data_IF_114111257038
#
_entry.id   IF_114111257038
#
_cell.length_a   1.000
_cell.length_b   1.000
_cell.length_c   1.000
_cell.angle_alpha   90.00
_cell.angle_beta   90.00
_cell.angle_gamma   90.00
#
_symmetry.space_group_name_H-M   'P 1'
#
loop_
_entity.id
_entity.type
_entity.pdbx_description
1 polymer ?
#
# COMPACT_ATOMS: atom_id res chain seq x y z
N UNK A 1 98.69 41.67 8.02
CA UNK A 1 98.38 42.06 8.93
C UNK A 1 96.76 41.00 9.14
N UNK A 2 97.90 39.93 10.18
CA UNK A 2 96.76 38.44 10.17
C UNK A 2 95.52 38.82 11.22
N UNK A 3 94.25 38.19 10.56
CA UNK A 3 92.72 38.29 11.73
C UNK A 3 93.49 37.59 12.93
N UNK A 4 92.71 37.74 13.65
CA UNK A 4 93.29 37.33 15.20
C UNK A 4 92.21 35.93 14.97
N UNK A 5 92.28 34.80 15.81
CA UNK A 5 91.50 33.66 15.70
C UNK A 5 90.26 33.67 16.34
N UNK A 6 89.11 33.77 15.70
CA UNK A 6 87.61 33.80 16.39
C UNK A 6 87.96 32.24 17.67
N UNK A 7 88.43 31.61 17.97
CA UNK A 7 88.71 30.60 18.57
C UNK A 7 89.18 30.60 20.11
N UNK A 8 88.38 30.65 21.46
CA UNK A 8 89.01 31.16 22.56
C UNK A 8 89.70 29.77 22.97
N UNK A 9 90.09 30.13 24.08
CA UNK A 9 91.10 29.17 25.19
C UNK A 9 89.80 28.39 25.64
N UNK A 10 88.71 29.07 26.46
CA UNK A 10 87.39 28.60 26.65
C UNK A 10 86.82 27.96 25.96
N UNK A 11 86.84 27.42 24.64
CA UNK A 11 86.54 26.96 23.58
C UNK A 11 87.37 25.14 22.97
N UNK A 12 88.24 25.96 22.97
CA UNK A 12 89.97 24.93 22.59
C UNK A 12 90.03 24.15 23.87
N UNK A 13 89.82 24.54 24.85
CA UNK A 13 90.29 23.16 25.78
C UNK A 13 89.69 22.52 25.79
N UNK A 14 88.07 22.68 26.26
CA UNK A 14 87.24 21.26 26.41
C UNK A 14 87.62 20.86 25.17
N UNK A 15 87.75 21.12 23.82
CA UNK A 15 88.28 20.37 22.57
C UNK A 15 88.99 19.31 22.65
N UNK A 16 90.39 19.76 23.59
CA UNK A 16 91.46 19.12 23.28
C UNK A 16 91.07 17.56 24.56
N UNK A 17 90.29 17.99 25.57
CA UNK A 17 89.52 17.29 26.84
C UNK A 17 89.06 16.21 26.25
N UNK A 18 87.66 16.51 25.24
CA UNK A 18 87.30 15.54 24.58
C UNK A 18 87.86 14.50 23.80
N UNK A 19 89.19 15.26 22.95
CA UNK A 19 89.82 13.98 22.47
C UNK A 19 91.16 13.47 23.52
N UNK A 20 91.00 13.85 24.77
CA UNK A 20 91.67 12.83 25.61
C UNK A 20 93.45 13.45 25.76
N UNK A 21 93.63 14.65 25.29
CA UNK A 21 94.05 15.54 25.58
C UNK A 21 94.54 16.26 26.94
N UNK A 22 95.48 15.97 27.41
CA UNK A 22 96.09 16.42 28.84
C UNK A 22 95.99 17.30 28.80
N UNK A 23 95.56 19.24 28.81
CA UNK A 23 95.83 20.46 28.66
C UNK A 23 96.59 21.00 30.36
N UNK A 24 97.04 19.72 30.81
CA UNK A 24 97.27 20.92 32.18
C UNK A 24 96.84 21.68 32.63
N UNK A 25 96.18 22.81 32.12
CA UNK A 25 95.61 23.92 32.86
C UNK A 25 96.24 25.10 32.48
N UNK A 26 97.13 24.89 31.25
CA UNK A 26 97.83 25.81 30.37
C UNK A 26 96.94 26.69 29.57
N UNK A 27 97.35 27.90 29.03
CA UNK A 27 96.52 28.58 27.93
C UNK A 27 97.37 27.79 26.37
N UNK A 28 96.98 27.84 25.28
CA UNK A 28 96.87 27.95 24.12
C UNK A 28 96.61 28.96 23.46
N UNK A 29 96.29 30.14 23.99
CA UNK A 29 96.17 31.90 23.33
C UNK A 29 97.34 32.23 23.04
N UNK A 30 98.58 31.76 23.14
CA UNK A 30 99.32 32.23 22.28
C UNK A 30 100.08 31.41 20.54
N UNK A 31 99.39 30.03 21.11
CA UNK A 31 99.64 29.56 19.68
C UNK A 31 98.46 29.62 18.57
N UNK A 32 97.30 29.69 19.04
CA UNK A 32 95.98 30.10 18.41
C UNK A 32 95.99 31.32 17.79
N UNK A 33 97.01 32.41 18.36
CA UNK A 33 97.65 33.79 17.74
C UNK A 33 98.64 33.73 17.27
N UNK A 34 99.40 32.76 16.97
CA UNK A 34 100.57 32.61 15.85
C UNK A 34 100.03 32.13 14.55
N UNK A 35 100.63 33.43 13.36
CA UNK A 35 100.14 32.99 12.11
C UNK A 35 100.71 32.03 11.53
N UNK A 36 101.67 31.01 11.82
CA UNK A 36 102.34 29.78 11.41
C UNK A 36 101.52 28.42 12.22
N UNK A 37 100.48 28.93 12.87
CA UNK A 37 100.54 27.21 13.50
C UNK A 37 99.02 27.23 13.93
N UNK A 38 98.24 29.05 13.79
CA UNK A 38 96.71 29.05 13.79
C UNK A 38 95.83 28.17 13.53
N UNK A 39 95.95 28.36 12.04
CA UNK A 39 95.46 27.86 10.57
C UNK A 39 95.64 26.13 10.79
N UNK A 40 96.06 25.30 11.68
CA UNK A 40 96.48 24.25 11.58
C UNK A 40 95.52 23.73 12.97
N UNK A 41 95.71 24.74 14.10
CA UNK A 41 94.82 24.69 15.19
C UNK A 41 93.16 24.62 14.87
N UNK A 42 92.84 25.39 14.11
CA UNK A 42 91.74 25.86 13.29
C UNK A 42 91.03 24.56 12.30
N UNK A 43 91.88 24.19 11.46
CA UNK A 43 90.91 22.99 10.68
C UNK A 43 91.63 21.68 11.49
N UNK A 44 91.99 21.47 12.82
CA UNK A 44 91.53 20.35 13.82
C UNK A 44 90.28 20.71 14.72
N UNK A 45 90.22 21.98 14.88
CA UNK A 45 88.57 21.89 15.90
C UNK A 45 87.60 21.81 14.86
N UNK A 46 87.51 22.64 13.60
CA UNK A 46 86.55 22.09 12.58
C UNK A 46 86.20 20.90 11.96
N UNK A 47 87.49 19.86 12.05
CA UNK A 47 87.46 18.37 10.85
C UNK A 47 87.41 17.51 12.48
N UNK A 48 88.18 17.75 13.50
CA UNK A 48 88.15 16.61 14.08
C UNK A 48 86.90 16.37 15.23
N UNK A 49 86.79 15.29 15.70
CA UNK A 49 85.41 14.71 16.80
C UNK A 49 85.80 13.59 17.14
N UNK A 50 85.24 13.50 18.51
CA UNK A 50 85.40 11.94 19.04
C UNK A 50 84.91 11.02 18.54
N UNK A 51 84.26 11.37 17.10
CA UNK A 51 83.68 9.88 16.07
C UNK A 51 84.53 9.97 15.37
N UNK A 52 85.62 11.06 14.91
CA UNK A 52 87.07 10.72 13.86
C UNK A 52 88.08 10.33 14.54
N UNK A 53 87.90 10.46 15.60
CA UNK A 53 89.55 9.90 16.65
C UNK A 53 89.79 8.45 16.75
N UNK A 54 90.92 7.68 16.53
CA UNK A 54 91.02 6.41 17.01
C UNK A 54 90.76 6.14 18.39
N UNK A 55 89.63 5.75 19.06
CA UNK A 55 90.14 5.10 20.47
C UNK A 55 91.13 4.33 20.46
N UNK A 56 91.57 3.88 22.04
CA UNK A 56 92.31 3.06 21.99
C UNK A 56 92.34 1.72 21.58
N UNK A 57 90.97 1.06 21.69
CA UNK A 57 90.76 0.12 21.35
C UNK A 57 90.71 -0.65 19.82
N UNK A 58 90.47 1.04 18.74
CA UNK A 58 90.43 0.53 17.42
C UNK A 58 91.85 0.93 16.97
N UNK A 59 92.87 1.67 17.64
CA UNK A 59 94.09 2.01 17.62
C UNK A 59 94.98 0.62 17.66
N UNK A 60 94.97 -0.11 18.35
CA UNK A 60 95.01 -1.93 18.70
C UNK A 60 94.85 -2.57 17.81
N UNK A 61 93.53 -2.68 17.55
CA UNK A 61 92.49 -3.42 16.16
C UNK A 61 93.28 -2.76 14.70
N UNK A 62 93.77 -1.82 14.71
CA UNK A 62 94.19 -1.09 13.60
C UNK A 62 95.70 -1.93 13.23
N UNK A 63 96.37 -1.97 14.32
CA UNK A 63 97.93 -2.10 14.51
C UNK A 63 98.08 -3.96 14.48
N UNK A 64 97.16 -4.01 15.45
CA UNK A 64 96.60 -5.62 14.70
C UNK A 64 96.57 -6.58 13.89
N UNK A 65 95.77 -5.50 13.03
CA UNK A 65 95.64 -5.75 11.48
C UNK A 65 96.44 -5.60 10.31
N UNK A 66 97.43 -4.72 10.97
CA UNK A 66 98.34 -4.61 9.85
C UNK A 66 99.58 -4.89 10.28
N UNK A 67 99.64 -5.61 11.40
CA UNK A 67 100.65 -6.42 11.92
C UNK A 67 100.23 -8.10 11.48
N UNK A 68 98.63 -8.68 11.06
CA UNK A 68 98.38 -9.82 10.42
C UNK A 68 98.16 -9.70 8.71
N UNK A 69 98.63 -8.88 8.60
CA UNK A 69 99.03 -8.20 6.94
C UNK A 69 97.06 -8.73 6.18
N UNK A 70 96.34 -8.09 7.26
CA UNK A 70 94.72 -7.98 6.63
C UNK A 70 94.21 -6.70 6.79
N UNK A 71 94.62 -5.50 6.25
CA UNK A 71 95.00 -4.35 6.11
C UNK A 71 94.66 -4.26 5.00
N UNK A 72 92.93 -3.67 4.48
CA UNK A 72 93.22 -3.60 3.26
C UNK A 72 93.96 -2.06 2.73
N UNK A 73 94.51 -2.00 1.63
CA UNK A 73 94.51 -1.03 0.87
C UNK A 73 93.85 -0.20 0.11
N UNK A 74 93.85 1.04 0.68
CA UNK A 74 92.65 2.33 0.13
C UNK A 74 91.64 1.57 -0.53
N UNK A 75 92.29 1.18 -1.65
CA UNK A 75 91.36 0.61 -3.01
C UNK A 75 90.41 -0.07 -2.82
N UNK A 76 91.08 -1.15 -2.22
CA UNK A 76 90.55 -2.68 -1.90
C UNK A 76 89.54 -2.64 -0.92
N UNK A 77 90.02 -0.91 0.13
CA UNK A 77 88.53 -1.38 1.41
C UNK A 77 87.70 -0.38 0.11
N UNK A 78 87.40 0.90 -0.37
CA UNK A 78 86.41 1.16 -1.10
C UNK A 78 85.66 0.10 -1.92
N UNK A 79 86.32 -0.35 -2.45
CA UNK A 79 85.88 -1.74 -3.56
C UNK A 79 84.94 -3.06 -2.12
N UNK A 80 85.28 -2.99 -1.03
CA UNK A 80 85.16 -3.82 0.14
C UNK A 80 83.61 -2.44 0.27
N UNK A 81 83.63 -1.51 0.97
CA UNK A 81 82.53 -0.97 0.90
C UNK A 81 81.39 -0.55 0.04
N UNK A 82 81.96 -0.32 -1.29
CA UNK A 82 80.69 -0.70 -2.19
C UNK A 82 80.18 -1.71 -2.24
N UNK A 83 80.88 -2.95 -2.44
CA UNK A 83 80.35 -4.53 -2.49
C UNK A 83 79.07 -4.50 -1.45
N UNK A 84 79.34 -4.08 -0.24
CA UNK A 84 78.44 -4.12 1.20
C UNK A 84 77.70 -3.46 0.73
N UNK A 85 77.62 -1.96 0.41
CA UNK A 85 76.76 -1.25 -0.48
C UNK A 85 75.50 -1.56 -1.25
N UNK A 86 76.12 -2.47 -1.66
CA UNK A 86 75.55 -3.45 -3.14
C UNK A 86 74.80 -4.35 -2.66
N UNK A 87 75.47 -4.90 -1.53
CA UNK A 87 74.64 -6.09 -1.07
C UNK A 87 73.47 -5.51 0.23
N UNK A 88 73.77 -4.61 0.44
CA UNK A 88 72.77 -4.64 1.38
C UNK A 88 72.20 -3.11 1.07
N UNK A 89 71.37 -2.92 0.37
CA UNK A 89 70.74 -1.79 -0.24
C UNK A 89 70.38 -0.97 0.75
N UNK A 90 70.63 0.19 0.93
CA UNK A 90 69.53 1.13 1.65
C UNK A 90 70.87 1.24 3.62
N UNK A 91 71.65 0.85 3.46
CA UNK A 91 72.67 0.91 4.56
C UNK A 91 73.48 2.11 4.54
N UNK A 92 73.45 3.09 5.26
CA UNK A 92 74.23 3.99 5.25
C UNK A 92 75.60 4.24 6.38
N UNK A 93 76.37 4.76 5.60
CA UNK A 93 77.71 4.86 6.09
C UNK A 93 78.06 5.43 7.34
N UNK A 94 78.88 4.63 8.64
CA UNK A 94 78.89 5.52 9.31
C UNK A 94 79.76 7.42 9.14
N UNK A 95 78.98 8.40 9.78
CA UNK A 95 79.78 9.67 9.30
C UNK A 95 78.99 10.46 8.25
N UNK A 96 78.15 9.68 7.27
CA UNK A 96 77.21 9.84 6.24
C UNK A 96 76.08 10.18 7.20
N UNK A 97 75.98 11.74 7.32
CA UNK A 97 75.04 12.23 8.31
C UNK A 97 73.76 12.45 7.41
N UNK A 98 73.88 13.01 5.88
CA UNK A 98 72.66 13.60 5.35
C UNK A 98 71.70 11.99 4.44
N UNK A 99 72.52 10.97 4.61
CA UNK A 99 71.78 9.61 4.02
C UNK A 99 71.25 8.96 5.16
N UNK A 100 71.72 9.16 6.52
CA UNK A 100 71.01 9.14 7.76
C UNK A 100 69.62 9.88 8.17
N UNK A 101 69.91 10.88 7.34
CA UNK A 101 68.57 11.54 7.98
C UNK A 101 67.67 11.30 6.68
N UNK A 102 68.26 11.12 5.78
CA UNK A 102 67.14 10.77 4.59
C UNK A 102 66.38 9.24 5.09
N UNK A 103 67.30 8.62 5.81
CA UNK A 103 66.58 7.15 5.92
C UNK A 103 65.51 6.93 6.96
N UNK A 104 66.07 8.09 7.93
CA UNK A 104 64.83 8.49 9.26
C UNK A 104 63.78 8.74 8.45
N UNK A 105 63.87 9.90 7.80
CA UNK A 105 62.65 10.22 6.92
C UNK A 105 61.55 9.35 6.03
N UNK A 106 62.37 8.82 5.82
CA UNK A 106 62.14 7.24 4.74
C UNK A 106 60.98 6.08 5.96
N UNK A 107 61.55 5.94 6.93
CA UNK A 107 61.24 5.16 7.89
C UNK A 107 60.01 5.67 8.41
N UNK A 108 59.74 6.65 8.89
CA UNK A 108 59.13 7.48 9.11
C UNK A 108 57.41 7.83 8.53
N UNK A 109 57.79 7.93 6.83
CA UNK A 109 57.14 7.74 6.01
C UNK A 109 56.19 6.44 5.95
N UNK A 110 57.13 5.41 5.95
CA UNK A 110 56.05 3.82 6.05
C UNK A 110 55.90 3.63 7.43
N UNK A 111 56.10 4.08 8.38
CA UNK A 111 55.25 4.12 9.66
C UNK A 111 54.13 5.03 9.20
N UNK A 112 54.15 6.17 8.75
CA UNK A 112 52.55 6.96 8.69
C UNK A 112 52.00 6.15 7.84
N UNK A 113 52.56 5.61 6.74
CA UNK A 113 51.62 4.76 5.70
C UNK A 113 51.03 3.51 6.76
N UNK A 114 51.70 2.78 7.08
CA UNK A 114 51.58 1.73 7.86
C UNK A 114 50.13 2.22 9.02
N UNK A 115 49.96 3.03 9.54
CA UNK A 115 49.45 3.43 10.71
C UNK A 115 47.88 3.85 9.74
N UNK A 116 47.92 4.15 8.63
CA UNK A 116 46.86 4.40 7.62
C UNK A 116 46.23 3.06 6.88
N UNK A 117 46.83 2.23 6.65
CA UNK A 117 46.70 0.98 6.74
C UNK A 117 45.63 -0.38 7.68
N UNK A 118 46.60 0.22 8.76
CA UNK A 118 45.61 -0.07 10.02
C UNK A 118 44.21 0.42 10.33
N UNK A 119 44.48 1.80 10.12
CA UNK A 119 43.23 2.20 9.97
C UNK A 119 42.01 2.17 9.17
N UNK A 120 42.20 1.62 7.80
CA UNK A 120 41.48 1.24 6.88
C UNK A 120 41.13 -0.14 6.95
N UNK A 121 41.95 -1.13 7.49
CA UNK A 121 41.91 -2.57 7.94
C UNK A 121 40.35 -1.92 8.98
N UNK A 122 40.62 -1.22 10.15
CA UNK A 122 39.13 -1.76 11.04
C UNK A 122 37.88 -0.94 10.47
N UNK A 123 37.90 0.10 9.94
CA UNK A 123 37.08 0.42 8.53
C UNK A 123 36.16 -0.42 8.07
N UNK A 124 37.18 -1.26 7.37
CA UNK A 124 36.39 -2.88 6.38
C UNK A 124 36.25 -3.49 7.17
N UNK A 125 36.73 -3.76 8.64
CA UNK A 125 36.15 -5.11 9.46
C UNK A 125 34.61 -4.10 10.10
N UNK A 126 34.70 -3.34 10.67
CA UNK A 126 33.08 -2.33 10.83
C UNK A 126 32.10 -2.49 9.33
N UNK A 127 32.89 -2.08 8.46
CA UNK A 127 31.44 -2.26 6.87
C UNK A 127 31.27 -3.81 6.60
N UNK A 128 32.03 -4.72 6.92
CA UNK A 128 31.63 -6.33 7.07
C UNK A 128 30.54 -6.39 7.85
N UNK A 129 30.95 -6.15 9.29
CA UNK A 129 30.15 -6.47 10.38
C UNK A 129 28.89 -5.62 10.04
N UNK A 130 28.54 -4.42 9.60
CA UNK A 130 27.72 -3.76 8.98
C UNK A 130 26.68 -4.20 8.39
N UNK A 131 26.94 -5.06 7.36
CA UNK A 131 26.68 -5.82 6.35
C UNK A 131 25.84 -6.99 6.43
N UNK A 132 27.15 -7.78 7.57
CA UNK A 132 26.35 -9.10 7.87
C UNK A 132 24.75 -8.87 8.95
N UNK A 133 24.92 -7.25 9.23
CA UNK A 133 23.58 -7.02 10.44
C UNK A 133 22.44 -6.59 9.55
N UNK A 134 22.61 -5.96 8.53
CA UNK A 134 21.82 -5.36 7.28
C UNK A 134 21.27 -6.84 6.56
N UNK A 135 22.16 -8.24 6.23
CA UNK A 135 21.98 -8.84 5.67
C UNK A 135 20.49 -9.88 6.68
N UNK A 136 20.69 -10.01 8.08
CA UNK A 136 20.14 -10.54 9.13
C UNK A 136 18.85 -9.43 9.12
N UNK A 137 18.77 -8.36 8.96
CA UNK A 137 17.51 -7.38 9.00
C UNK A 137 16.25 -7.79 7.80
N UNK A 138 17.27 -7.67 6.73
CA UNK A 138 17.00 -7.82 5.01
C UNK A 138 15.84 -9.41 4.99
N UNK A 139 17.10 -10.57 6.02
CA UNK A 139 15.92 -11.83 5.93
C UNK A 139 14.74 -11.51 7.23
N UNK A 140 14.90 -11.03 8.24
CA UNK A 140 13.21 -10.49 9.14
C UNK A 140 12.72 -10.10 7.88
N UNK A 141 12.83 -9.19 7.43
CA UNK A 141 11.91 -8.45 6.76
C UNK A 141 10.93 -9.16 5.27
N UNK A 142 12.04 -9.93 5.37
CA UNK A 142 11.55 -11.16 3.98
C UNK A 142 10.57 -12.04 4.27
N UNK A 143 11.26 -12.95 6.05
CA UNK A 143 9.96 -13.51 6.28
C UNK A 143 8.81 -12.59 6.86
N UNK A 144 8.89 -11.37 7.28
CA UNK A 144 7.72 -10.96 7.85
C UNK A 144 6.45 -10.69 6.22
N UNK A 145 7.04 -10.34 5.27
CA UNK A 145 6.44 -10.57 3.73
C UNK A 145 6.09 -11.18 3.41
N UNK A 146 7.21 -12.71 3.48
CA UNK A 146 6.00 -14.38 3.22
C UNK A 146 5.20 -14.41 3.85
N UNK A 147 5.00 -14.10 5.65
CA UNK A 147 3.93 -14.50 6.64
C UNK A 147 2.80 -13.59 6.02
N UNK A 148 2.91 -11.85 5.76
CA UNK A 148 1.54 -11.26 4.95
C UNK A 148 1.34 -12.12 3.78
N UNK A 149 1.94 -12.17 2.86
CA UNK A 149 1.66 -12.88 2.00
C UNK A 149 0.80 -14.23 2.02
N UNK A 150 1.42 -15.02 2.77
CA UNK A 150 0.77 -16.41 3.21
C UNK A 150 -0.99 -15.83 3.81
N UNK A 151 -1.00 -14.78 4.51
CA UNK A 151 -2.16 -14.84 5.51
C UNK A 151 -3.28 -13.63 4.19
N UNK A 152 -2.34 -12.94 3.55
CA UNK A 152 -3.43 -12.41 1.90
C UNK A 152 -4.33 -13.75 1.31
N UNK A 153 -2.98 -14.80 0.74
CA UNK A 153 -3.75 -15.69 0.38
C UNK A 153 -4.69 -16.51 1.14
N UNK A 154 -4.44 -16.57 2.19
CA UNK A 154 -5.81 -17.21 3.22
C UNK A 154 -6.99 -16.39 2.94
N UNK A 155 -7.00 -14.98 3.07
CA UNK A 155 -8.06 -14.23 3.63
C UNK A 155 -8.74 -14.27 2.27
N UNK A 156 -7.76 -13.92 0.82
CA UNK A 156 -8.25 -14.10 -0.45
C UNK A 156 -9.46 -15.50 -0.71
N UNK A 157 -8.98 -16.78 -0.10
CA UNK A 157 -9.52 -17.98 -0.15
C UNK A 157 -11.03 -18.12 0.80
N UNK A 158 -10.91 -17.27 2.11
CA UNK A 158 -11.85 -17.53 2.94
C UNK A 158 -12.66 -16.69 1.74
N UNK A 159 -12.40 -15.19 1.76
CA UNK A 159 -13.59 -14.49 0.99
C UNK A 159 -14.08 -14.96 -0.47
N UNK A 160 -13.10 -15.35 -0.79
CA UNK A 160 -14.15 -16.32 -1.80
C UNK A 160 -15.04 -17.56 -1.65
N UNK A 161 -15.05 -18.06 -0.71
CA UNK A 161 -16.06 -19.08 -0.27
C UNK A 161 -17.53 -18.52 0.54
N UNK A 162 -17.05 -17.36 1.50
CA UNK A 162 -18.22 -16.68 1.46
C UNK A 162 -19.20 -15.74 0.34
N UNK A 163 -18.37 -15.20 -0.86
CA UNK A 163 -18.92 -15.18 -1.94
C UNK A 163 -19.73 -15.77 -2.56
N UNK A 164 -19.16 -17.50 -2.27
CA UNK A 164 -19.76 -18.52 -2.97
C UNK A 164 -20.79 -18.84 -1.98
N UNK A 165 -21.03 -19.01 -0.66
CA UNK A 165 -21.78 -18.82 0.20
C UNK A 165 -23.34 -17.84 -0.32
N UNK A 166 -22.68 -16.98 -0.10
CA UNK A 166 -23.67 -15.76 -0.60
C UNK A 166 -24.51 -15.57 -1.91
N UNK A 167 -23.50 -16.24 -2.99
CA UNK A 167 -24.28 -16.64 -4.34
C UNK A 167 -25.56 -17.76 -4.20
N UNK A 168 -24.81 -19.04 -3.45
CA UNK A 168 -26.09 -20.00 -3.00
C UNK A 168 -27.06 -19.52 -2.14
N UNK A 169 -27.27 -18.84 -1.22
CA UNK A 169 -28.44 -17.81 -1.14
C UNK A 169 -29.01 -17.25 -1.58
N UNK A 170 -28.59 -16.65 -2.28
CA UNK A 170 -29.69 -15.55 -2.82
C UNK A 170 -30.29 -16.58 -4.12
N UNK A 171 -29.20 -17.57 -4.87
CA UNK A 171 -30.08 -18.66 -5.79
C UNK A 171 -30.81 -19.07 -5.33
N UNK A 172 -30.89 -19.70 -3.78
CA UNK A 172 -32.02 -20.28 -2.54
C UNK A 172 -33.17 -19.17 -2.86
N UNK A 173 -32.67 -18.21 -2.32
CA UNK A 173 -33.91 -16.97 -2.33
C UNK A 173 -34.80 -16.85 -3.80
N UNK A 174 -34.01 -16.77 -4.85
CA UNK A 174 -34.93 -16.28 -6.51
C UNK A 174 -35.73 -17.51 -6.58
N UNK A 175 -35.03 -18.81 -6.66
CA UNK A 175 -35.68 -19.98 -6.34
C UNK A 175 -37.22 -20.04 -5.54
N UNK A 176 -37.20 -19.80 -4.11
CA UNK A 176 -38.09 -19.83 -3.65
C UNK A 176 -39.29 -18.66 -3.77
N UNK A 177 -39.00 -17.45 -4.23
CA UNK A 177 -39.59 -16.44 -5.02
C UNK A 177 -40.44 -16.92 -6.57
N UNK A 178 -39.13 -18.00 -7.51
CA UNK A 178 -40.08 -18.32 -8.00
C UNK A 178 -41.19 -19.47 -8.28
N UNK A 179 -41.19 -20.31 -7.22
CA UNK A 179 -41.47 -21.29 -6.51
C UNK A 179 -43.19 -20.28 -6.20
N UNK A 180 -43.00 -19.45 -5.31
CA UNK A 180 -44.62 -18.50 -5.02
C UNK A 180 -44.86 -17.68 -6.19
N UNK A 181 -44.12 -17.09 -7.04
CA UNK A 181 -44.70 -16.73 -8.16
C UNK A 181 -45.23 -17.82 -9.26
N UNK A 182 -44.91 -19.41 -9.22
CA UNK A 182 -45.67 -20.20 -9.74
C UNK A 182 -46.92 -20.76 -8.79
N UNK A 183 -46.93 -20.87 -7.90
CA UNK A 183 -47.89 -21.21 -6.90
C UNK A 183 -48.97 -19.97 -6.67
N UNK A 184 -48.57 -18.63 -6.76
CA UNK A 184 -49.94 -17.88 -7.31
C UNK A 184 -50.27 -17.46 -8.63
N UNK A 185 -49.79 -17.92 -9.63
CA UNK A 185 -49.89 -18.22 -10.80
C UNK A 185 -50.84 -19.52 -10.86
N UNK A 186 -50.66 -20.70 -10.34
CA UNK A 186 -51.73 -21.79 -10.12
C UNK A 186 -53.15 -21.51 -9.51
N UNK A 187 -52.85 -20.49 -8.28
CA UNK A 187 -53.88 -20.46 -7.84
C UNK A 187 -54.76 -18.84 -8.76
N UNK A 188 -54.37 -18.25 -9.10
CA UNK A 188 -54.95 -17.74 -10.58
C UNK A 188 -55.35 -18.60 -11.52
N UNK A 189 -54.61 -19.41 -11.77
CA UNK A 189 -55.28 -20.38 -12.75
C UNK A 189 -56.50 -21.08 -12.36
N UNK A 190 -56.99 -21.34 -11.00
CA UNK A 190 -57.30 -22.26 -10.31
C UNK A 190 -58.44 -21.50 -9.83
N UNK A 191 -58.56 -20.00 -9.82
CA UNK A 191 -59.47 -19.16 -9.25
C UNK A 191 -60.91 -19.22 -9.81
N UNK A 192 -61.37 -19.67 -11.32
CA UNK A 192 -62.27 -20.44 -11.78
C UNK A 192 -62.99 -21.43 -11.04
N UNK A 193 -62.63 -22.43 -10.08
CA UNK A 193 -63.27 -23.41 -9.57
C UNK A 193 -63.57 -23.35 -7.77
N UNK A 194 -63.24 -22.22 -7.37
CA UNK A 194 -63.10 -21.95 -5.54
C UNK A 194 -63.06 -20.86 -5.17
N UNK A 195 -64.55 -20.47 -4.85
CA UNK A 195 -65.13 -18.95 -4.64
C UNK A 195 -64.27 -18.53 -3.91
N UNK A 196 -63.83 -19.36 -2.19
CA UNK A 196 -63.52 -19.02 -1.13
C UNK A 196 -61.58 -18.43 -1.18
N UNK A 197 -61.35 -19.44 -1.61
CA UNK A 197 -59.62 -19.35 -2.36
C UNK A 197 -59.61 -17.24 -2.94
N UNK A 198 -60.49 -17.20 -3.99
CA UNK A 198 -60.84 -15.69 -4.59
C UNK A 198 -60.61 -14.61 -3.52
N UNK A 199 -61.26 -14.94 -2.76
CA UNK A 199 -62.30 -13.64 -1.72
C UNK A 199 -60.88 -13.54 -0.77
N UNK A 200 -60.06 -15.01 -0.67
CA UNK A 200 -59.19 -14.56 0.91
C UNK A 200 -58.10 -13.87 0.03
N UNK A 201 -57.27 -13.63 -1.49
CA UNK A 201 -56.77 -13.43 -2.06
C UNK A 201 -56.65 -11.92 -2.27
N UNK A 202 -58.33 -11.66 -2.56
CA UNK A 202 -58.42 -10.35 -2.69
C UNK A 202 -58.40 -9.55 -1.38
N UNK A 203 -57.98 -10.08 -0.15
CA UNK A 203 -58.74 -9.74 1.12
C UNK A 203 -57.25 -9.36 1.70
N UNK A 204 -56.17 -10.61 1.23
CA UNK A 204 -54.95 -10.14 2.08
C UNK A 204 -53.87 -10.28 0.86
N UNK A 205 -54.20 -10.05 -0.67
CA UNK A 205 -53.01 -10.00 -1.95
C UNK A 205 -52.04 -9.67 -1.39
N UNK A 206 -51.04 -10.38 -2.48
CA UNK A 206 -49.64 -9.86 -2.50
C UNK A 206 -49.14 -8.83 -2.59
N UNK A 207 -50.06 -7.89 -3.17
CA UNK A 207 -49.48 -6.32 -3.40
C UNK A 207 -49.62 -5.56 -1.81
N UNK A 208 -50.14 -5.99 -0.34
CA UNK A 208 -49.67 -5.85 0.89
C UNK A 208 -48.26 -6.40 1.10
N UNK A 209 -48.21 -7.37 1.16
CA UNK A 209 -46.95 -7.84 1.16
C UNK A 209 -45.84 -7.42 0.04
N UNK A 210 -46.22 -7.07 -0.91
CA UNK A 210 -45.17 -5.96 -1.71
C UNK A 210 -44.95 -4.64 -1.18
N UNK A 211 -46.05 -4.13 -1.20
CA UNK A 211 -45.73 -2.48 -0.70
C UNK A 211 -45.02 -3.33 1.34
N UNK A 212 -45.42 -3.91 1.92
CA UNK A 212 -44.41 -4.37 3.06
C UNK A 212 -43.00 -4.16 2.31
N UNK A 213 -42.53 -5.30 1.67
CA UNK A 213 -41.21 -5.22 1.18
C UNK A 213 -40.82 -4.40 0.55
N UNK A 214 -41.63 -3.35 -0.45
CA UNK A 214 -40.92 -2.30 -1.01
C UNK A 214 -40.50 -0.93 0.23
N UNK A 215 -41.47 -1.08 1.59
CA UNK A 215 -41.42 -0.37 2.47
C UNK A 215 -39.71 -0.73 3.35
N UNK A 216 -39.35 -1.85 3.36
CA UNK A 216 -38.70 -3.00 3.95
C UNK A 216 -37.00 -2.60 2.98
N UNK A 217 -37.34 -2.91 2.24
CA UNK A 217 -36.25 -2.06 1.10
C UNK A 217 -35.68 -0.72 1.08
N UNK A 218 -37.06 0.31 1.24
CA UNK A 218 -36.83 1.47 1.09
C UNK A 218 -36.10 1.84 2.80
N UNK A 219 -36.31 1.76 4.09
CA UNK A 219 -36.04 1.67 4.69
C UNK A 219 -34.32 0.71 4.71
N UNK A 220 -33.84 -0.22 4.42
CA UNK A 220 -32.63 -0.83 4.13
C UNK A 220 -31.78 -0.03 3.37
N UNK A 221 -32.45 0.76 2.06
CA UNK A 221 -31.56 1.49 1.44
C UNK A 221 -31.09 3.06 1.81
N UNK A 222 -32.74 3.37 3.03
CA UNK A 222 -32.31 4.60 3.65
C UNK A 222 -31.38 4.32 4.91
N UNK A 223 -30.89 3.36 5.36
CA UNK A 223 -30.01 2.57 6.29
C UNK A 223 -28.46 2.62 5.98
N UNK A 224 -28.99 2.39 4.59
CA UNK A 224 -27.59 2.10 3.59
C UNK A 224 -26.99 3.30 3.54
N UNK A 225 -27.72 4.25 3.10
CA UNK A 225 -27.50 5.80 2.70
C UNK A 225 -26.86 6.41 3.57
N UNK A 226 -27.87 6.03 4.76
CA UNK A 226 -27.17 6.55 6.21
C UNK A 226 -25.78 6.35 7.14
N UNK A 227 -25.66 5.47 6.51
CA UNK A 227 -24.45 4.30 6.85
C UNK A 227 -23.44 5.02 6.06
N UNK A 228 -23.33 4.71 5.04
CA UNK A 228 -22.60 4.38 3.61
C UNK A 228 -22.06 6.69 3.53
N UNK A 229 -22.98 7.24 3.68
CA UNK A 229 -22.68 8.66 3.37
C UNK A 229 -22.32 9.55 4.80
N UNK A 230 -23.12 8.78 5.90
CA UNK A 230 -22.78 9.77 7.34
C UNK A 230 -21.45 8.83 7.84
N UNK A 231 -21.03 7.22 7.61
CA UNK A 231 -19.99 7.04 8.60
C UNK A 231 -18.81 8.43 8.49
N UNK A 232 -18.17 8.37 9.45
CA UNK A 232 -17.11 9.37 9.83
C UNK A 232 -15.79 8.63 9.81
N UNK A 233 -15.84 6.73 8.92
CA UNK A 233 -14.83 5.83 8.67
C UNK A 233 -13.77 6.55 8.33
N UNK A 234 -13.81 7.49 7.56
CA UNK A 234 -12.09 8.21 7.59
C UNK A 234 -11.27 8.50 8.42
N UNK A 235 -11.68 8.22 9.62
CA UNK A 235 -10.99 8.41 11.12
C UNK A 235 -9.92 7.41 11.16
N UNK A 236 -9.82 6.19 10.71
CA UNK A 236 -9.18 5.35 10.80
C UNK A 236 -7.70 5.20 10.27
N UNK A 237 -8.24 6.36 9.40
CA UNK A 237 -6.27 6.76 9.04
C UNK A 237 -6.34 8.40 9.48
N UNK A 238 -6.81 9.11 10.09
CA UNK A 238 -6.48 9.98 10.23
C UNK A 238 -5.68 10.04 11.97
N UNK A 239 -5.73 9.11 12.49
CA UNK A 239 -4.92 8.63 13.55
C UNK A 239 -3.54 7.92 13.70
N UNK A 240 -3.68 7.30 12.91
CA UNK A 240 -2.41 6.59 11.94
C UNK A 240 -1.53 7.20 11.57
N UNK A 241 -2.29 8.12 10.50
CA UNK A 241 -1.63 9.77 10.19
C UNK A 241 -1.08 10.49 10.74
N UNK A 242 -1.62 11.34 12.04
CA UNK A 242 -1.52 11.64 13.22
C UNK A 242 -0.32 11.28 14.48
N UNK A 243 -0.07 9.74 14.26
CA UNK A 243 1.05 8.76 15.08
C UNK A 243 2.24 8.67 13.98
N UNK A 244 1.91 8.30 12.54
CA UNK A 244 3.17 8.64 12.00
C UNK A 244 3.76 10.14 11.65
N UNK A 245 3.20 11.24 11.84
CA UNK A 245 3.32 12.43 11.83
C UNK A 245 4.27 13.06 13.23
N UNK A 246 3.67 12.85 13.93
CA UNK A 246 4.14 12.40 15.49
C UNK A 246 5.47 11.79 16.31
N UNK A 247 5.62 10.73 15.49
CA UNK A 247 7.00 9.61 15.30
C UNK A 247 8.10 10.50 14.28
N UNK A 248 7.63 10.77 13.81
CA UNK A 248 8.37 11.46 12.12
C UNK A 248 8.94 13.02 12.81
N UNK A 249 7.91 13.77 13.72
CA UNK A 249 8.37 14.96 14.38
C UNK A 249 9.63 14.58 15.32
N UNK A 250 9.15 13.65 16.06
CA UNK A 250 10.10 13.25 16.83
C UNK A 250 11.51 12.47 16.25
N UNK A 251 11.30 11.92 15.51
CA UNK A 251 12.81 11.29 14.78
C UNK A 251 13.32 12.84 14.01
N UNK A 252 12.79 13.22 13.36
CA UNK A 252 13.14 15.09 13.03
C UNK A 252 13.96 15.68 13.78
N UNK A 253 13.49 16.04 15.42
CA UNK A 253 14.18 16.92 16.63
C UNK A 253 15.13 16.01 16.73
N UNK A 254 15.39 14.55 16.62
CA UNK A 254 16.29 14.14 17.62
C UNK A 254 17.79 14.12 16.17
N UNK A 255 16.88 14.14 15.23
CA UNK A 255 18.05 14.24 13.89
C UNK A 255 18.38 15.36 13.86
N UNK A 256 17.91 16.68 14.28
CA UNK A 256 18.47 17.71 14.02
C UNK A 256 19.51 17.99 15.67
N UNK A 257 18.58 17.62 16.67
CA UNK A 257 19.74 17.79 18.26
C UNK A 257 21.24 16.64 17.58
N UNK A 258 21.29 15.99 16.89
CA UNK A 258 22.23 14.80 16.37
C UNK A 258 22.97 15.67 15.51
N UNK A 259 22.67 16.33 14.30
CA UNK A 259 23.18 16.99 13.82
C UNK A 259 24.21 18.61 14.00
N UNK A 260 23.53 19.01 14.87
CA UNK A 260 23.79 20.31 16.09
C UNK A 260 24.88 19.74 16.72
N UNK A 261 24.78 18.35 17.74
CA UNK A 261 26.02 18.15 18.08
C UNK A 261 27.03 17.78 17.32
N UNK A 262 26.60 17.03 16.73
CA UNK A 262 27.77 16.71 15.00
C UNK A 262 28.58 17.81 14.60
N UNK A 263 28.03 18.99 14.28
CA UNK A 263 28.51 20.32 13.72
C UNK A 263 29.21 20.80 14.92
N UNK A 264 29.04 21.25 16.33
CA UNK A 264 29.71 21.36 17.44
C UNK A 264 30.72 20.84 17.17
N UNK A 265 30.91 19.33 17.27
CA UNK A 265 31.96 18.82 17.21
C UNK A 265 32.96 19.14 16.16
N UNK A 266 32.61 19.08 15.22
CA UNK A 266 33.71 19.21 13.96
C UNK A 266 34.14 20.88 14.24
N UNK A 267 33.11 21.62 14.56
CA UNK A 267 33.95 22.75 14.60
C UNK A 267 34.92 22.87 15.61
N UNK A 268 34.76 22.35 17.42
CA UNK A 268 35.93 22.31 17.76
C UNK A 268 36.98 21.65 17.78
N UNK A 269 36.80 20.14 16.89
CA UNK A 269 37.79 19.51 16.21
C UNK A 269 38.88 20.49 15.79
N UNK A 270 38.14 20.81 14.63
CA UNK A 270 38.73 21.93 13.15
C UNK A 270 39.73 23.09 14.38
N UNK A 271 39.01 23.55 15.12
CA UNK A 271 39.42 24.54 15.88
C UNK A 271 40.54 24.16 16.48
N UNK A 272 40.66 23.26 17.61
CA UNK A 272 41.68 23.16 18.01
C UNK A 272 43.11 22.44 17.22
N UNK A 273 42.58 21.49 16.04
CA UNK A 273 43.25 21.40 14.63
C UNK A 273 44.07 22.44 14.28
N UNK A 274 43.31 23.64 14.12
CA UNK A 274 44.14 25.15 13.65
C UNK A 274 44.95 25.43 14.61
N UNK A 275 44.88 25.52 16.10
CA UNK A 275 45.26 25.95 17.18
C UNK A 275 47.04 25.36 16.90
N UNK A 276 46.72 23.72 17.33
CA UNK A 276 48.16 22.81 16.87
C UNK A 276 48.87 23.40 15.84
N UNK A 277 48.22 23.50 14.46
CA UNK A 277 48.90 23.36 13.57
C UNK A 277 49.47 25.33 13.62
N UNK A 278 49.27 26.26 14.30
CA UNK A 278 49.44 27.29 14.48
C UNK A 278 51.01 27.25 15.52
N UNK A 279 50.31 26.27 16.63
CA UNK A 279 51.67 26.26 18.00
C UNK A 279 52.83 25.56 17.26
N UNK A 280 52.87 24.68 16.44
CA UNK A 280 53.53 24.25 15.68
C UNK A 280 55.01 24.72 15.02
N UNK A 281 54.59 25.74 14.79
CA UNK A 281 55.00 26.89 14.13
C UNK A 281 55.58 27.70 14.63
N UNK A 282 55.44 28.20 15.61
CA UNK A 282 55.86 29.10 16.74
C UNK A 282 57.06 28.97 18.08
N UNK A 283 57.89 28.00 17.10
CA UNK A 283 59.29 27.95 18.45
C UNK A 283 59.97 29.42 18.40
N UNK A 284 60.40 29.64 17.85
CA UNK A 284 61.38 30.86 17.68
C UNK A 284 60.34 32.45 17.43
N UNK A 285 59.82 33.68 17.88
CA UNK A 285 59.11 34.39 16.39
C UNK A 285 60.01 36.01 17.13
N UNK A 286 60.52 36.43 16.19
CA UNK A 286 60.51 37.61 15.98
C UNK A 286 59.59 38.80 15.63
N UNK A 287 59.48 40.15 16.32
CA UNK A 287 58.01 41.00 16.34
C UNK A 287 57.63 41.23 14.97
N UNK A 288 58.53 41.34 13.78
CA UNK A 288 57.90 41.38 12.36
C UNK A 288 57.56 40.21 11.82
N UNK A 289 58.09 38.82 12.69
CA UNK A 289 57.26 37.82 12.05
C UNK A 289 56.02 37.70 12.35
N UNK A 290 55.36 37.79 13.74
CA UNK A 290 55.01 38.14 14.40
C UNK A 290 53.55 38.94 13.71
N UNK A 291 53.80 40.26 13.03
CA UNK A 291 53.20 41.04 12.52
C UNK A 291 52.76 40.53 11.11
N UNK A 292 53.55 39.96 10.17
CA UNK A 292 53.25 39.21 8.94
C UNK A 292 52.44 37.80 8.97
N UNK A 293 53.01 37.04 10.21
CA UNK A 293 51.85 36.03 10.47
C UNK A 293 50.61 36.23 11.10
N UNK A 294 50.32 37.39 11.67
CA UNK A 294 48.78 37.65 12.20
C UNK A 294 48.09 38.68 11.21
N UNK A 295 48.90 38.88 9.77
CA UNK A 295 48.01 39.62 8.85
C UNK A 295 48.00 38.10 7.69
N UNK A 296 48.50 37.18 7.52
CA UNK A 296 48.09 35.44 7.35
C UNK A 296 47.25 35.10 7.76
N UNK A 297 46.77 35.18 9.16
CA UNK A 297 45.85 34.76 9.88
C UNK A 297 44.20 35.67 9.69
N UNK A 298 44.72 36.79 9.52
CA UNK A 298 43.11 37.56 9.34
C UNK A 298 42.52 37.29 8.27
N UNK A 299 44.09 36.87 7.09
CA UNK A 299 43.24 36.78 5.70
C UNK A 299 42.71 35.42 5.49
N UNK A 300 43.24 34.71 6.09
CA UNK A 300 42.43 33.41 6.51
C UNK A 300 41.44 32.87 6.96
N UNK A 301 41.15 34.13 8.14
CA UNK A 301 39.97 34.04 8.74
C UNK A 301 38.69 34.94 7.82
N UNK A 302 39.39 36.32 7.17
CA UNK A 302 38.41 36.89 5.91
C UNK A 302 38.18 35.47 4.53
N UNK A 303 38.69 34.55 4.70
CA UNK A 303 38.82 33.59 3.47
C UNK A 303 37.34 32.47 4.23
N UNK A 304 37.68 31.88 5.61
CA UNK A 304 36.96 31.14 5.92
C UNK A 304 35.63 31.78 6.02
N UNK A 305 35.51 33.01 6.92
CA UNK A 305 33.92 33.83 6.95
C UNK A 305 33.08 33.56 5.24
N UNK A 306 34.14 34.36 4.23
CA UNK A 306 33.29 34.12 3.06
C UNK A 306 32.66 32.97 2.67
N UNK A 307 33.50 31.79 3.12
CA UNK A 307 33.32 30.03 3.01
C UNK A 307 31.76 30.19 3.44
N UNK A 308 31.99 30.53 4.90
CA UNK A 308 30.14 30.37 5.82
C UNK A 308 29.34 30.89 4.92
N UNK A 309 29.77 32.38 4.81
CA UNK A 309 28.38 32.66 3.84
C UNK A 309 28.00 31.99 2.45
N UNK A 310 28.88 31.61 1.53
CA UNK A 310 28.28 30.81 0.76
C UNK A 310 27.88 29.51 1.21
N UNK A 311 28.45 28.92 2.19
CA UNK A 311 27.87 26.89 2.80
C UNK A 311 26.51 27.50 3.35
N UNK A 312 26.22 28.34 4.10
CA UNK A 312 24.93 29.11 4.59
C UNK A 312 23.60 29.60 3.16
N UNK A 313 24.37 30.32 2.14
CA UNK A 313 23.38 30.10 0.79
C UNK A 313 23.19 29.25 0.45
N UNK A 314 24.07 27.82 -0.16
CA UNK A 314 23.60 26.48 -0.26
C UNK A 314 22.37 25.69 0.33
N UNK A 315 22.42 26.04 1.74
CA UNK A 315 22.14 25.43 2.38
C UNK A 315 20.32 26.16 2.38
N UNK A 316 20.38 27.30 2.79
CA UNK A 316 18.99 27.82 2.22
C UNK A 316 18.68 27.64 0.80
N UNK A 317 19.34 27.60 0.38
CA UNK A 317 18.77 27.02 -1.84
C UNK A 317 18.47 25.70 -1.21
N UNK A 318 19.18 24.64 -0.79
CA UNK A 318 18.90 23.06 -0.92
C UNK A 318 17.57 22.92 0.50
N UNK A 319 17.37 24.38 1.40
CA UNK A 319 16.06 23.44 2.19
C UNK A 319 14.68 24.40 1.07
N UNK A 320 15.15 25.38 0.45
CA UNK A 320 14.18 26.01 -0.33
C UNK A 320 13.69 24.94 -1.46
N UNK A 321 14.74 24.18 -1.86
CA UNK A 321 14.70 23.20 -3.18
C UNK A 321 13.44 21.32 -2.02
N UNK A 322 14.03 21.72 -1.11
CA UNK A 322 13.70 20.58 -0.71
C UNK A 322 11.75 20.60 -0.28
N UNK A 323 11.70 21.79 0.25
CA UNK A 323 10.04 22.11 1.19
C UNK A 323 9.60 22.34 -1.04
N UNK A 324 9.81 22.90 -1.32
CA UNK A 324 9.04 22.80 -2.82
C UNK A 324 9.18 21.49 -3.53
N UNK A 325 10.07 20.40 -3.29
CA UNK A 325 9.22 19.43 -3.72
C UNK A 325 8.71 18.85 -2.87
N UNK A 326 8.75 18.64 -1.53
CA UNK A 326 7.56 18.11 -0.65
C UNK A 326 6.58 18.88 -0.90
N UNK A 327 6.15 19.77 -0.94
CA UNK A 327 5.18 20.49 -1.49
C UNK A 327 4.10 20.43 -2.58
N UNK A 328 4.96 20.41 -3.71
CA UNK A 328 4.73 19.84 -5.04
C UNK A 328 4.29 18.02 -5.18
N UNK A 329 5.20 17.36 -3.91
CA UNK A 329 4.78 15.99 -4.30
C UNK A 329 3.24 15.56 -3.22
N UNK A 330 3.33 16.42 -2.66
CA UNK A 330 1.63 16.78 -1.44
C UNK A 330 0.17 16.94 -2.44
N UNK A 331 0.53 17.96 -3.38
CA UNK A 331 0.01 18.78 -3.94
C UNK A 331 -0.70 17.71 -5.40
N UNK A 332 0.36 16.70 -6.05
CA UNK A 332 -0.08 16.24 -7.08
C UNK A 332 -0.92 14.97 -6.66
N UNK A 333 -0.60 14.37 -5.17
CA UNK A 333 -0.76 13.15 -4.67
C UNK A 333 -2.08 13.76 -4.27
N UNK A 334 -2.56 14.48 -3.62
CA UNK A 334 -3.78 14.93 -3.14
C UNK A 334 -4.65 15.08 -4.72
N UNK A 335 -4.15 16.22 -5.51
CA UNK A 335 -5.14 16.23 -7.20
C UNK A 335 -5.37 15.01 -7.46
N UNK A 336 -4.43 13.89 -7.32
CA UNK A 336 -4.96 12.53 -8.09
C UNK A 336 -5.70 11.61 -6.94
N UNK A 337 -5.68 12.03 -5.78
CA UNK A 337 -6.73 10.88 -4.61
C UNK A 337 -7.91 11.86 -5.21
N UNK A 338 -8.30 12.86 -5.21
CA UNK A 338 -9.42 13.45 -5.60
C UNK A 338 -10.13 13.09 -7.17
N UNK A 339 -9.11 13.31 -7.88
CA UNK A 339 -9.69 13.06 -9.71
C UNK A 339 -10.34 11.45 -9.47
N UNK A 340 -9.03 9.93 -8.24
CA UNK A 340 -10.06 9.16 -8.80
C UNK A 340 -11.43 8.72 -7.34
N UNK A 341 -11.40 9.77 -6.54
CA UNK A 341 -12.72 9.86 -6.00
C UNK A 341 -13.67 10.20 -7.11
N UNK A 342 -13.66 11.15 -7.39
CA UNK A 342 -14.46 11.51 -8.69
C UNK A 342 -14.65 10.98 -9.67
N UNK A 343 -13.70 9.87 -9.94
CA UNK A 343 -13.98 9.08 -11.01
C UNK A 343 -14.98 8.13 -10.90
N UNK A 344 -14.59 7.30 -9.14
CA UNK A 344 -15.63 6.45 -8.53
C UNK A 344 -16.77 7.24 -8.44
N UNK A 345 -16.86 8.33 -7.84
CA UNK A 345 -18.32 8.55 -7.92
C UNK A 345 -19.21 9.19 -9.73
N UNK A 346 -18.92 9.14 -10.23
CA UNK A 346 -18.97 9.60 -11.95
C UNK A 346 -19.53 7.89 -12.32
N UNK A 347 -18.80 6.99 -12.04
CA UNK A 347 -18.89 5.29 -12.18
C UNK A 347 -20.56 4.47 -11.56
N UNK A 348 -20.02 5.13 -10.26
CA UNK A 348 -21.16 4.87 -9.15
C UNK A 348 -22.51 5.80 -9.59
N UNK A 349 -22.41 6.72 -10.27
CA UNK A 349 -23.76 8.07 -10.70
C UNK A 349 -24.47 6.84 -11.97
N UNK A 350 -23.35 6.45 -13.27
CA UNK A 350 -23.51 5.95 -14.49
C UNK A 350 -24.50 4.74 -14.43
N UNK A 351 -23.86 3.95 -12.98
CA UNK A 351 -25.15 2.95 -12.36
C UNK A 351 -26.20 3.37 -12.63
N UNK A 352 -26.57 3.73 -11.53
CA UNK A 352 -27.47 4.27 -10.50
C UNK A 352 -28.62 5.15 -12.09
N UNK A 353 -28.10 6.13 -12.97
CA UNK A 353 -28.83 5.68 -13.97
C UNK A 353 -29.38 4.92 -15.09
N UNK A 354 -28.55 3.90 -14.98
CA UNK A 354 -28.69 2.98 -15.85
C UNK A 354 -29.75 2.43 -14.93
N UNK A 355 -29.64 2.01 -14.12
CA UNK A 355 -31.12 0.95 -12.99
C UNK A 355 -32.15 1.90 -12.99
N UNK A 356 -31.68 3.32 -12.80
CA UNK A 356 -33.75 4.36 -12.16
C UNK A 356 -33.98 4.27 -13.77
N UNK A 357 -33.65 4.08 -14.65
CA UNK A 357 -33.91 4.10 -16.56
C UNK A 357 -34.46 2.75 -16.63
N UNK A 358 -34.01 1.75 -16.17
CA UNK A 358 -34.80 0.18 -16.19
C UNK A 358 -36.07 0.32 -15.38
N UNK A 359 -35.64 0.54 -14.09
CA UNK A 359 -37.21 0.24 -12.78
C UNK A 359 -38.21 1.45 -14.24
N UNK A 360 -38.02 2.83 -13.99
CA UNK A 360 -38.74 3.41 -15.11
C UNK A 360 -39.51 2.93 -16.18
N UNK A 361 -38.79 1.97 -17.37
CA UNK A 361 -38.98 1.69 -18.42
C UNK A 361 -40.41 0.24 -17.70
N UNK A 362 -39.80 -0.12 -16.59
CA UNK A 362 -40.88 -1.42 -16.05
C UNK A 362 -41.50 -0.99 -15.46
N UNK A 363 -41.81 0.16 -15.10
CA UNK A 363 -42.97 0.83 -14.61
C UNK A 363 -43.61 1.32 -15.17
N UNK A 364 -43.82 1.53 -16.09
CA UNK A 364 -44.28 2.19 -17.58
C UNK A 364 -45.23 0.96 -18.14
N UNK A 365 -44.22 -0.57 -18.11
CA UNK A 365 -44.88 -2.00 -18.91
C UNK A 365 -46.16 -2.15 -17.86
N UNK A 366 -45.73 -2.20 -16.39
CA UNK A 366 -46.61 -2.60 -15.24
C UNK A 366 -48.06 -1.73 -15.20
N UNK A 367 -47.90 -0.57 -15.52
CA UNK A 367 -48.82 0.45 -15.89
C UNK A 367 -49.63 0.20 -17.27
N UNK A 368 -49.08 0.26 -17.98
CA UNK A 368 -49.76 -0.67 -19.31
C UNK A 368 -50.77 -1.81 -19.36
N UNK A 369 -49.90 -3.38 -18.63
CA UNK A 369 -50.50 -4.38 -18.30
C UNK A 369 -51.39 -3.95 -17.20
N UNK A 370 -51.33 -3.45 -16.07
CA UNK A 370 -52.77 -3.17 -15.04
C UNK A 370 -54.00 -2.34 -16.12
N UNK A 371 -53.88 -1.17 -16.49
CA UNK A 371 -54.62 -0.63 -17.41
C UNK A 371 -55.27 -1.39 -18.46
N UNK A 372 -54.76 -2.34 -18.91
CA UNK A 372 -55.17 -3.61 -19.95
C UNK A 372 -56.12 -4.90 -19.04
N UNK A 373 -55.41 -5.14 -17.72
CA UNK A 373 -56.52 -5.79 -17.09
C UNK A 373 -57.81 -5.12 -17.04
N UNK A 374 -57.64 -3.62 -16.03
CA UNK A 374 -59.21 -3.28 -15.97
C UNK A 374 -59.71 -2.86 -17.19
N UNK A 375 -59.43 -2.41 -18.10
CA UNK A 375 -60.03 -2.73 -19.46
C UNK A 375 -61.05 -3.92 -19.98
N UNK A 376 -60.24 -5.18 -19.52
CA UNK A 376 -60.74 -7.02 -19.88
C UNK A 376 -61.66 -7.04 -18.61
N UNK A 377 -61.66 -6.38 -17.62
CA UNK A 377 -62.83 -6.88 -16.66
C UNK A 377 -63.56 -6.14 -16.79
N UNK A 378 -63.59 -4.26 -17.48
CA UNK A 378 -64.57 -3.73 -17.79
C UNK A 378 -65.79 -4.86 -18.77
N UNK A 379 -64.89 -5.11 -20.13
CA UNK A 379 -65.15 -5.62 -21.29
C UNK A 379 -66.21 -7.06 -20.49
N UNK A 380 -65.63 -7.41 -19.36
CA UNK A 380 -66.24 -8.78 -18.96
C UNK A 380 -67.61 -8.40 -17.86
N UNK A 381 -67.38 -7.29 -17.32
CA UNK A 381 -68.60 -6.59 -17.05
C UNK A 381 -70.02 -6.00 -17.71
N UNK A 382 -69.46 -5.57 -18.55
CA UNK A 382 -70.55 -4.88 -19.66
C UNK A 382 -71.01 -6.37 -20.33
N UNK A 383 -70.21 -7.16 -21.27
CA UNK A 383 -70.64 -8.06 -21.14
C UNK A 383 -71.81 -9.39 -20.31
N UNK A 384 -71.70 -9.25 -19.08
CA UNK A 384 -72.14 -9.77 -17.87
C UNK A 384 -73.66 -9.16 -17.80
N UNK A 385 -73.34 -7.54 -17.88
CA UNK A 385 -74.74 -6.55 -17.94
C UNK A 385 -75.55 -6.74 -19.09
N UNK A 386 -74.83 -7.02 -20.52
CA UNK A 386 -75.44 -7.19 -21.20
C UNK A 386 -76.50 -8.97 -21.04
N UNK A 387 -76.00 -9.68 -20.66
CA UNK A 387 -76.79 -11.06 -20.47
C UNK A 387 -77.32 -11.16 -19.51
N UNK A 388 -77.23 -10.34 -18.56
CA UNK A 388 -78.34 -10.06 -17.64
C UNK A 388 -79.85 -9.57 -18.10
N UNK A 389 -79.20 -8.67 -18.88
CA UNK A 389 -80.68 -7.63 -19.70
C UNK A 389 -81.25 -8.48 -20.76
N UNK A 390 -80.79 -9.51 -21.45
CA UNK A 390 -80.92 -10.46 -22.47
C UNK A 390 -81.66 -11.42 -21.58
N UNK A 391 -81.34 -12.35 -20.21
CA UNK A 391 -82.43 -13.15 -19.64
C UNK A 391 -83.37 -12.86 -19.21
N UNK A 392 -83.30 -11.11 -18.45
CA UNK A 392 -84.44 -10.49 -18.75
C UNK A 392 -85.61 -10.79 -19.52
N UNK A 393 -85.18 -10.40 -20.31
CA UNK A 393 -86.09 -9.60 -21.70
C UNK A 393 -86.86 -11.09 -22.27
N UNK A 394 -85.46 -12.20 -22.07
CA UNK A 394 -86.16 -13.79 -22.47
C UNK A 394 -87.26 -14.47 -21.37
N UNK A 395 -86.77 -13.77 -20.04
CA UNK A 395 -87.56 -14.62 -19.12
C UNK A 395 -89.38 -14.29 -19.42
N UNK A 396 -89.35 -12.96 -19.60
CA UNK A 396 -90.38 -11.76 -20.41
C UNK A 396 -91.46 -12.50 -21.05
N UNK A 397 -90.52 -12.64 -22.09
CA UNK A 397 -90.81 -13.45 -23.81
C UNK A 397 -91.14 -15.06 -23.31
N UNK A 398 -90.55 -15.95 -22.22
CA UNK A 398 -90.92 -16.93 -22.16
C UNK A 398 -91.96 -17.39 -21.18
N UNK A 399 -92.19 -16.18 -20.26
CA UNK A 399 -93.46 -15.85 -19.68
C UNK A 399 -95.09 -15.78 -20.27
N UNK A 400 -94.67 -14.98 -21.27
CA UNK A 400 -95.62 -14.35 -22.47
C UNK A 400 -95.74 -15.46 -22.94
N UNK A 401 -95.19 -16.84 -23.54
CA UNK A 401 -95.14 -18.00 -24.11
C UNK A 401 -96.34 -18.82 -23.21
N UNK A 402 -95.90 -19.32 -21.87
CA UNK A 402 -96.43 -20.11 -20.93
C UNK A 402 -97.80 -19.41 -20.53
N UNK A 403 -98.17 -18.48 -20.43
CA UNK A 403 -98.91 -17.92 -20.30
C UNK A 403 -100.09 -17.95 -21.61
N UNK A 404 -99.19 -17.76 -23.00
CA UNK A 404 -100.66 -17.90 -23.77
C UNK A 404 -101.09 -19.64 -24.14
N UNK A 405 -99.64 -20.41 -23.76
CA UNK A 405 -100.28 -21.82 -23.91
C UNK A 405 -101.30 -22.34 -22.61
N UNK A 406 -101.30 -21.77 -21.88
CA UNK A 406 -102.41 -21.99 -21.17
C UNK A 406 -103.40 -21.29 -21.04
N UNK A 407 -103.91 -20.05 -21.67
CA UNK A 407 -105.24 -19.66 -22.87
C UNK A 407 -105.33 -20.94 -23.30
N UNK A 408 -104.35 -21.75 -24.50
CA UNK A 408 -104.77 -22.01 -25.16
C UNK A 408 -105.47 -23.37 -24.92
N UNK A 409 -104.90 -23.91 -23.20
CA UNK A 409 -104.92 -24.89 -22.66
C UNK A 409 -106.91 -25.38 -22.09
N UNK A 410 -107.01 -23.65 -21.73
CA UNK A 410 -108.40 -23.42 -20.63
C UNK A 410 -108.73 -23.34 -21.50
N UNK A 411 -108.75 -23.04 -22.77
CA UNK A 411 -109.71 -22.71 -23.93
C UNK A 411 -110.47 -24.47 -24.88
N UNK A 412 -109.01 -25.09 -24.89
CA UNK A 412 -109.40 -26.37 -25.39
C UNK A 412 -110.18 -27.47 -23.65
N UNK A 413 -109.85 -26.95 -22.59
CA UNK A 413 -110.55 -27.73 -21.86
C UNK A 413 -112.27 -26.98 -21.30
N UNK A 414 -112.49 -25.53 -22.00
CA UNK A 414 -113.84 -24.71 -22.02
C UNK A 414 -114.63 -25.98 -23.50
N UNK A 415 -113.80 -25.73 -24.39
CA UNK A 415 -114.40 -26.88 -25.86
C UNK A 415 -115.02 -28.13 -25.94
N UNK A 416 -113.46 -28.86 -24.47
CA UNK A 416 -114.30 -30.43 -24.14
C UNK A 416 -115.82 -30.60 -23.26
N UNK A 417 -115.77 -28.94 -22.54
CA UNK A 417 -117.08 -29.01 -21.31
C UNK A 417 -118.23 -28.40 -22.37
N UNK A 418 -118.40 -27.79 -23.60
CA UNK A 418 -119.47 -27.39 -24.59
C UNK A 418 -120.12 -28.18 -25.83
N UNK A 419 -120.87 -29.14 -25.48
CA UNK A 419 -121.85 -29.50 -26.69
C UNK A 419 -120.88 -30.23 -27.77
N UNK A 420 -120.51 -31.55 -26.98
CA UNK A 420 -120.18 -32.42 -28.39
C UNK A 420 -121.59 -32.90 -28.80
N UNK A 421 -121.68 -32.70 -29.49
CA UNK A 421 -123.41 -32.70 -30.36
C UNK A 421 -122.96 -34.55 -31.13
N UNK A 422 -122.16 -35.34 -31.52
CA UNK A 422 -122.04 -36.50 -31.61
C UNK A 422 -122.35 -37.75 -30.34
N UNK A 423 -121.76 -37.00 -29.25
CA UNK A 423 -121.50 -37.61 -27.78
C UNK A 423 -122.67 -37.70 -27.70
N UNK A 424 -123.87 -36.42 -27.49
CA UNK A 424 -124.94 -36.33 -26.81
C UNK A 424 -125.85 -36.83 -27.96
N UNK A 425 -126.00 -37.17 -29.04
CA UNK A 425 -126.68 -37.97 -30.17
C UNK A 425 -125.95 -39.42 -29.68
N UNK A 426 -125.09 -39.86 -29.33
CA UNK A 426 -125.14 -40.96 -29.11
C UNK A 426 -126.00 -41.56 -27.58
N UNK A 427 -125.73 -41.40 -27.11
CA UNK A 427 -126.14 -40.92 -26.09
C UNK A 427 -127.82 -41.48 -25.59
N UNK A 428 -128.46 -40.31 -26.15
CA UNK A 428 -129.98 -40.74 -27.15
C UNK A 428 -130.55 -41.93 -27.45
N UNK A 429 -129.31 -42.24 -28.78
CA UNK A 429 -129.57 -43.34 -29.31
C UNK A 429 -129.55 -44.48 -28.54
N UNK A 430 -128.59 -44.54 -27.06
CA UNK A 430 -128.01 -45.65 -26.69
C UNK A 430 -128.98 -45.60 -25.20
N UNK A 431 -130.03 -44.40 -24.74
CA UNK A 431 -130.78 -44.18 -23.46
C UNK A 431 -129.72 -44.17 -22.66
N UNK A 432 -128.61 -44.23 -22.65
CA UNK A 432 -128.08 -43.71 -21.79
C UNK A 432 -127.83 -41.84 -21.27
N UNK A 433 -127.86 -41.86 -19.59
CA UNK A 433 -127.53 -40.54 -19.38
C UNK A 433 -126.27 -39.95 -19.47
N UNK A 434 -125.42 -40.08 -19.15
CA UNK A 434 -124.02 -39.69 -19.11
C UNK A 434 -122.98 -40.57 -19.85
N UNK A 435 -121.88 -39.48 -20.33
CA UNK A 435 -121.07 -40.02 -21.45
C UNK A 435 -120.28 -41.32 -20.50
N UNK A 436 -119.67 -41.09 -19.65
CA UNK A 436 -118.94 -41.78 -18.45
C UNK A 436 -119.65 -43.21 -18.72
N UNK A 437 -121.31 -43.40 -18.95
CA UNK A 437 -121.91 -44.63 -19.17
C UNK A 437 -121.93 -45.48 -20.71
N UNK A 438 -121.40 -44.75 -21.74
CA UNK A 438 -120.96 -45.08 -22.74
C UNK A 438 -120.18 -46.69 -23.45
N UNK A 439 -119.15 -46.46 -22.36
CA UNK A 439 -118.21 -47.50 -22.61
C UNK A 439 -118.84 -49.17 -21.81
N UNK A 440 -119.42 -48.96 -20.57
CA UNK A 440 -120.42 -49.79 -19.91
C UNK A 440 -120.96 -50.66 -20.78
N UNK A 441 -121.60 -49.51 -21.80
CA UNK A 441 -123.07 -50.11 -22.31
C UNK A 441 -122.67 -50.82 -23.83
N UNK A 442 -122.36 -50.40 -24.14
CA UNK A 442 -120.88 -50.92 -25.60
C UNK A 442 -120.27 -52.51 -25.14
N UNK A 443 -119.69 -52.54 -24.00
CA UNK A 443 -118.98 -53.52 -23.56
C UNK A 443 -120.63 -54.39 -23.37
N UNK A 444 -121.59 -54.24 -22.70
CA UNK A 444 -122.61 -55.09 -22.43
C UNK A 444 -123.26 -55.54 -23.78
N UNK A 445 -123.59 -54.49 -24.76
CA UNK A 445 -124.10 -54.87 -25.60
C UNK A 445 -123.12 -56.09 -26.71
N UNK A 446 -121.80 -55.33 -26.97
CA UNK A 446 -120.50 -56.63 -27.33
C UNK A 446 -120.84 -57.76 -26.51
N UNK A 447 -120.78 -58.22 -25.26
CA UNK A 447 -121.44 -59.31 -24.58
C UNK A 447 -123.02 -59.89 -25.28
N UNK A 448 -123.87 -59.33 -25.17
CA UNK A 448 -125.31 -59.44 -25.75
C UNK A 448 -125.34 -60.40 -27.45
N UNK A 449 -124.18 -59.42 -28.28
CA UNK A 449 -124.02 -59.57 -29.72
C UNK A 449 -123.47 -61.57 -29.77
N UNK A 450 -122.19 -61.56 -28.97
CA UNK A 450 -121.77 -62.82 -28.71
C UNK A 450 -122.53 -63.79 -28.08
N UNK A 451 -123.59 -63.84 -26.85
CA UNK A 451 -124.43 -64.27 -26.55
C UNK A 451 -125.39 -64.94 -27.69
N UNK A 452 -125.57 -64.03 -28.74
CA UNK A 452 -126.61 -64.17 -29.72
C UNK A 452 -125.54 -64.97 -30.78
N UNK A 453 -124.54 -64.65 -31.12
CA UNK A 453 -124.25 -65.66 -32.24
C UNK A 453 -123.69 -67.00 -31.59
N UNK A 454 -123.75 -66.84 -30.42
CA UNK A 454 -123.41 -68.15 -29.93
C UNK A 454 -124.71 -69.59 -29.90
N UNK A 455 -125.89 -68.63 -29.89
CA UNK A 455 -127.48 -69.40 -29.87
C UNK A 455 -127.86 -69.80 -31.18
N UNK A 456 -127.38 -69.03 -32.61
CA UNK A 456 -128.00 -69.21 -33.44
C UNK A 456 -126.87 -70.03 -34.46
N UNK A 457 -125.76 -70.50 -33.83
CA UNK A 457 -124.82 -71.80 -34.77
C UNK A 457 -124.96 -72.95 -33.74
N UNK A 458 -125.90 -73.60 -33.46
CA UNK A 458 -126.32 -74.26 -32.42
C UNK A 458 -128.25 -74.85 -32.35
N UNK A 459 -128.55 -74.82 -34.00
CA UNK A 459 -129.51 -75.53 -34.28
C UNK A 459 -129.55 -75.63 -35.73
#
# INVERSE_FOLDING_TARGET
MSQPSDITDEEYIPFLKSLGVETYNKSFEWMLNDPEISGVLRWIYENIDANNALTDREECRYAELERTGRLLSSEELEAAVLDLQNEFEGICLPGDQEALEDMKMDIKMEKERLDMLEKQEVILEDMMQRNKDLKKELNVEITKLQAAELQCTEDEANLGKDCLKLAKEVESITSDVMAIVGDTLDILSNCQEDKDSAKRFLAFGPIDQYHKSQALFRSHFDLYCTKRLKNPEIHIKEEEIMRAIIKAKNVESRLLDAISAYIDSTVDLSGERAKLVLLANYTQPNANDVATYTMEVMSNIEMLEQEELIIEKQIQDAVKQFVRRRTTLVEESAAKIALNVRLQIQSDLKLLLATTREALTLDRILYYALRRELASLEEVLQFASHLRSYVIQEEDAVSSRIQSMKEITDELDRSDSTNNIMLSSLCKILSVTDFKSLVPEYKDMRKKSKKTERRNCGR
#
